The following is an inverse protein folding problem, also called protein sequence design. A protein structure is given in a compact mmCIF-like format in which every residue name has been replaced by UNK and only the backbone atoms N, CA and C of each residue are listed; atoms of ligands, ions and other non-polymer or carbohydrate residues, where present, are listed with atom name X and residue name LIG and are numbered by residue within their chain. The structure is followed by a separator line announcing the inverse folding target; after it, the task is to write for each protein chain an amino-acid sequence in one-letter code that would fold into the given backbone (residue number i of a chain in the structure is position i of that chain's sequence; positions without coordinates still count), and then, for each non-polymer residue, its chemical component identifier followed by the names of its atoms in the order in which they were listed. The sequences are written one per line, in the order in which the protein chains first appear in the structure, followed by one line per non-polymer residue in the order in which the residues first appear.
data_IF_640621332211
#
_entry.id   IF_640621332211
#
_cell.length_a   1.000
_cell.length_b   1.000
_cell.length_c   1.000
_cell.angle_alpha   90.00
_cell.angle_beta   90.00
_cell.angle_gamma   90.00
#
_symmetry.space_group_name_H-M   'P 1'
#
loop_
_entity.id
_entity.type
_entity.pdbx_description
1 polymer ?
#
# COMPACT_ATOMS: atom_id res chain seq x y z
N UNK A 1 -3.11 9.81 16.37
CA UNK A 1 -3.20 10.64 15.98
C UNK A 1 -1.81 12.12 16.07
N UNK A 2 -0.96 12.49 16.93
CA UNK A 2 0.06 12.67 17.22
C UNK A 2 0.94 12.57 15.77
N UNK A 3 1.70 11.36 15.66
CA UNK A 3 2.47 11.00 14.34
C UNK A 3 1.69 11.13 13.28
N UNK A 4 0.39 11.18 13.29
CA UNK A 4 0.14 11.32 11.31
C UNK A 4 -0.26 12.37 11.24
N UNK A 5 -0.37 13.89 12.22
CA UNK A 5 -1.19 14.83 12.20
C UNK A 5 0.08 15.67 11.57
N UNK A 6 1.38 15.52 11.93
CA UNK A 6 2.71 16.75 11.16
C UNK A 6 2.31 16.22 9.66
N UNK A 7 2.68 17.20 8.46
CA UNK A 7 2.84 17.55 7.35
C UNK A 7 3.56 15.98 6.26
N UNK A 8 5.06 16.69 7.66
CA UNK A 8 5.76 15.48 6.85
C UNK A 8 5.56 14.37 6.89
N UNK A 9 4.77 13.66 8.33
CA UNK A 9 4.58 12.08 8.04
C UNK A 9 3.98 11.34 6.59
N UNK A 10 4.96 10.47 6.25
CA UNK A 10 3.77 9.84 5.40
C UNK A 10 3.18 8.74 6.48
N UNK A 11 1.74 9.21 5.77
CA UNK A 11 0.79 7.41 6.39
C UNK A 11 0.73 6.30 5.84
N UNK A 12 1.29 5.45 6.58
CA UNK A 12 1.00 4.06 5.75
C UNK A 12 -0.31 3.00 5.87
N UNK A 13 -1.72 3.33 4.82
CA UNK A 13 -2.78 2.83 5.66
C UNK A 13 -2.43 1.25 5.26
N UNK A 14 -2.63 0.62 6.17
CA UNK A 14 -2.33 -0.89 6.11
C UNK A 14 -3.87 -1.42 6.08
N UNK A 15 -3.92 -2.21 4.93
CA UNK A 15 -5.97 -2.62 4.80
C UNK A 15 -5.48 -4.03 4.33
N UNK A 16 -6.54 -4.74 4.57
CA UNK A 16 -6.52 -6.61 4.27
C UNK A 16 -7.25 -6.94 3.10
N UNK A 17 -6.99 -7.20 2.12
CA UNK A 17 -7.31 -7.74 0.88
C UNK A 17 -8.61 -8.43 0.85
N UNK A 18 -8.88 -9.12 2.18
CA UNK A 18 -10.18 -9.69 2.75
C UNK A 18 -11.26 -9.11 3.19
N UNK A 19 -11.40 -7.67 3.29
CA UNK A 19 -12.29 -6.73 3.77
C UNK A 19 -12.58 -5.63 2.61
N UNK A 20 -13.68 -5.19 2.96
CA UNK A 20 -14.57 -3.66 2.08
C UNK A 20 -13.04 -2.55 2.71
N UNK A 21 -11.99 -1.77 1.57
CA UNK A 21 -11.84 -0.77 2.12
C UNK A 21 -12.38 0.50 3.00
N UNK A 22 -13.15 0.78 2.23
CA UNK A 22 -14.00 2.13 2.90
C UNK A 22 -14.68 1.84 4.65
N UNK A 23 -14.54 0.04 5.28
CA UNK A 23 -14.80 0.12 6.24
C UNK A 23 -13.84 0.44 7.12
N UNK A 24 -13.09 0.20 6.60
CA UNK A 24 -11.42 0.52 6.96
C UNK A 24 -10.88 1.66 7.90
N UNK A 25 -10.86 1.45 9.30
CA UNK A 25 -10.72 3.08 10.46
C UNK A 25 -9.65 3.64 10.09
N UNK A 26 -8.39 2.84 9.64
CA UNK A 26 -7.08 3.44 9.13
C UNK A 26 -7.43 4.76 8.06
N UNK A 27 -8.43 4.11 6.79
CA UNK A 27 -8.77 4.98 5.84
C UNK A 27 -9.29 6.58 6.17
N UNK A 28 -10.47 6.28 7.35
CA UNK A 28 -11.32 7.30 8.18
C UNK A 28 -9.75 8.47 8.72
N UNK A 29 -9.43 7.44 9.63
CA UNK A 29 -8.39 8.35 10.09
C UNK A 29 -7.32 9.01 8.82
N UNK A 30 -6.66 8.30 8.19
CA UNK A 30 -5.98 9.36 7.51
C UNK A 30 -6.54 10.44 6.87
N UNK A 31 -7.72 9.91 6.30
CA UNK A 31 -8.34 11.49 5.30
C UNK A 31 -8.64 12.81 6.65
N UNK A 32 -8.72 12.43 8.05
CA UNK A 32 -9.00 13.31 8.63
C UNK A 32 -7.61 14.74 8.18
N UNK A 33 -6.42 14.19 8.14
CA UNK A 33 -5.64 14.90 8.56
C UNK A 33 -4.59 15.10 7.15
N UNK A 34 -5.22 14.51 6.15
CA UNK A 34 -4.84 14.33 4.89
C UNK A 34 -5.73 14.07 3.56
N UNK A 35 -7.10 15.07 3.39
CA UNK A 35 -7.66 14.99 2.94
C UNK A 35 -7.64 14.61 1.31
N UNK A 36 -6.27 15.30 0.91
CA UNK A 36 -5.79 15.22 -0.61
C UNK A 36 -5.10 13.95 -1.06
N UNK A 37 -4.78 13.20 0.10
CA UNK A 37 -4.15 12.01 0.18
C UNK A 37 -2.47 12.03 -0.48
N UNK A 38 -2.55 13.11 -0.20
CA UNK A 38 -0.73 13.81 -0.41
C UNK A 38 0.51 12.94 -0.10
N UNK A 39 0.46 12.23 1.09
CA UNK A 39 1.41 11.91 2.06
C UNK A 39 0.75 10.28 2.61
N UNK A 40 -0.27 10.24 1.89
CA UNK A 40 -1.56 8.84 2.54
C UNK A 40 -0.62 7.54 1.12
N UNK A 41 -0.12 6.67 1.61
CA UNK A 41 0.08 5.05 0.81
C UNK A 41 -0.71 4.10 1.48
N UNK A 42 -1.78 3.45 0.64
CA UNK A 42 -2.75 2.33 0.73
C UNK A 42 -1.59 0.96 0.64
N UNK A 43 -1.19 0.07 1.43
CA UNK A 43 -0.63 -1.21 1.37
C UNK A 43 -2.04 -2.41 1.92
N UNK A 44 -1.81 -2.79 0.85
CA UNK A 44 -2.78 -4.06 1.28
C UNK A 44 -2.35 -5.19 1.00
N UNK A 45 -2.39 -5.93 2.34
CA UNK A 45 -1.78 -7.24 2.68
C UNK A 45 -3.12 -8.22 2.83
N UNK A 46 -1.93 -9.27 2.83
CA UNK A 46 -2.96 -10.82 2.83
C UNK A 46 -3.67 -10.69 1.09
N UNK A 47 -3.00 -10.19 0.44
CA UNK A 47 -3.16 -10.61 -1.37
C UNK A 47 -3.65 -12.41 -1.27
N UNK A 48 -2.80 -12.94 -0.67
CA UNK A 48 -3.12 -14.63 -0.96
C UNK A 48 -4.34 -15.12 -0.18
N UNK A 49 -5.20 -14.70 0.63
CA UNK A 49 -6.03 -14.83 0.59
C UNK A 49 -7.33 -14.67 0.28
N UNK A 50 -7.49 -13.33 -0.45
CA UNK A 50 -8.66 -12.94 -0.98
C UNK A 50 -7.87 -12.45 -2.50
N UNK A 51 -7.42 -13.02 -3.54
CA UNK A 51 -6.96 -13.23 -4.68
C UNK A 51 -8.36 -12.68 -5.63
N UNK A 52 -9.33 -13.07 -5.77
CA UNK A 52 -10.62 -12.97 -6.28
C UNK A 52 -10.99 -11.53 -5.66
N UNK A 53 -11.19 -10.69 -7.14
CA UNK A 53 -11.78 -9.19 -6.69
C UNK A 53 -10.53 -8.13 -6.20
N UNK A 54 -9.75 -8.71 -5.60
CA UNK A 54 -8.41 -7.31 -5.16
C UNK A 54 -8.01 -6.54 -6.45
N UNK A 55 -7.90 -6.90 -7.41
CA UNK A 55 -7.58 -6.59 -9.28
C UNK A 55 -9.03 -5.25 -8.82
N UNK A 56 -10.16 -5.59 -9.02
CA UNK A 56 -11.48 -5.02 -9.34
C UNK A 56 -10.99 -3.31 -8.10
N UNK A 57 -10.86 -4.06 -6.94
CA UNK A 57 -11.12 -2.97 -5.59
C UNK A 57 -10.31 -2.28 -5.69
N UNK A 58 -8.62 -2.72 -6.29
CA UNK A 58 -7.43 -1.49 -6.11
C UNK A 58 -7.82 -0.42 -7.34
N UNK A 59 -7.94 -0.90 -8.32
CA UNK A 59 -8.91 -0.54 -9.28
C UNK A 59 -9.93 0.58 -9.21
N UNK A 60 -11.24 0.31 -8.52
CA UNK A 60 -12.12 1.14 -8.39
C UNK A 60 -11.64 2.28 -7.52
N UNK A 61 -10.42 2.45 -6.61
CA UNK A 61 -10.09 2.92 -5.95
C UNK A 61 -11.11 3.50 -5.08
N UNK A 62 -12.53 3.32 -4.43
CA UNK A 62 -13.18 4.03 -3.97
C UNK A 62 -13.19 4.57 -2.45
N UNK A 63 -11.91 4.63 -1.76
CA UNK A 63 -11.46 5.82 -0.44
C UNK A 63 -10.11 6.30 -1.37
N UNK A 64 -10.61 6.77 -2.45
CA UNK A 64 -9.71 7.99 -3.62
C UNK A 64 -8.40 8.17 -2.52
N UNK A 65 -7.48 7.17 -2.46
CA UNK A 65 -6.07 7.20 -2.17
C UNK A 65 -5.02 7.59 -3.00
N UNK A 66 -4.47 9.06 -2.03
CA UNK A 66 -3.43 9.68 -3.24
C UNK A 66 -2.41 9.44 -3.81
N UNK A 67 -1.70 8.78 -3.35
CA UNK A 67 -0.57 8.13 -3.32
C UNK A 67 -0.70 6.39 -4.18
N UNK A 68 -1.80 5.86 -4.05
CA UNK A 68 -2.42 4.91 -4.58
C UNK A 68 -2.28 3.96 -3.78
N UNK A 69 -2.12 2.60 -5.03
CA UNK A 69 -1.76 1.14 -3.85
C UNK A 69 -0.81 0.40 -3.83
N UNK A 70 -0.22 -0.12 -2.79
CA UNK A 70 0.26 -1.50 -3.02
C UNK A 70 0.28 -2.75 -2.51
N UNK A 71 -0.38 -3.61 -3.63
CA UNK A 71 -0.26 -5.06 -2.52
C UNK A 71 0.94 -5.94 -2.32
N UNK A 72 0.70 -6.54 -1.41
CA UNK A 72 2.28 -7.51 -0.91
C UNK A 72 1.12 -8.66 -0.49
N UNK A 73 2.13 -9.82 -0.29
CA UNK A 73 1.69 -10.42 0.77
C UNK A 73 2.86 -11.02 1.80
N UNK A 74 2.20 -10.85 2.89
CA UNK A 74 3.27 -11.17 4.48
C UNK A 74 3.89 -12.12 4.39
N UNK A 75 4.70 -12.51 5.49
CA UNK A 75 5.59 -13.98 5.77
C UNK A 75 4.82 -14.51 6.30
N UNK A 76 4.14 -16.10 5.87
CA UNK A 76 3.12 -16.63 6.77
C UNK A 76 3.83 -17.71 7.36
N UNK A 77 3.54 -18.39 8.83
CA UNK A 77 4.05 -19.55 9.45
C UNK A 77 5.95 -18.87 10.19
N UNK A 78 6.26 -19.90 9.68
CA UNK A 78 8.08 -20.26 10.10
C UNK A 78 8.57 -20.03 8.78
N UNK A 79 8.31 -19.52 7.90
CA UNK A 79 9.17 -19.05 6.01
C UNK A 79 9.95 -17.72 6.48
N UNK A 80 11.32 -18.40 5.43
CA UNK A 80 12.30 -17.17 5.55
C UNK A 80 12.00 -16.11 5.20
N UNK A 81 12.76 -15.17 4.94
CA UNK A 81 12.44 -13.75 4.51
C UNK A 81 12.84 -14.32 2.75
N UNK A 82 13.80 -14.79 2.25
CA UNK A 82 13.59 -14.78 0.93
C UNK A 82 12.77 -16.21 -0.04
N UNK A 83 11.75 -17.24 1.00
CA UNK A 83 10.98 -17.81 1.09
C UNK A 83 9.85 -17.14 0.65
N UNK A 84 9.17 -15.83 1.95
CA UNK A 84 7.85 -14.95 1.81
C UNK A 84 8.37 -14.18 0.58
N UNK A 85 9.43 -13.78 0.39
CA UNK A 85 9.87 -12.81 -0.94
C UNK A 85 9.19 -14.15 -2.43
N UNK A 86 9.88 -15.12 -2.66
CA UNK A 86 9.75 -15.26 -3.58
C UNK A 86 8.81 -16.07 -4.01
N UNK A 87 7.55 -16.13 -2.99
CA UNK A 87 6.39 -17.19 -2.99
C UNK A 87 5.58 -15.91 -3.37
N UNK A 88 5.65 -14.30 -2.65
CA UNK A 88 5.35 -13.38 -3.09
C UNK A 88 5.18 -13.28 -4.47
N UNK A 89 6.44 -12.51 -5.25
CA UNK A 89 6.63 -13.15 -6.58
C UNK A 89 6.25 -14.26 -7.26
N UNK A 90 6.40 -15.04 -7.21
CA UNK A 90 5.27 -16.83 -7.91
C UNK A 90 3.95 -15.81 -7.38
N UNK A 91 3.01 -15.30 -7.05
CA UNK A 91 1.72 -15.65 -6.55
C UNK A 91 1.41 -14.26 -7.38
N UNK A 92 1.91 -13.12 -7.81
CA UNK A 92 1.70 -11.66 -8.31
C UNK A 92 1.74 -12.22 -9.61
N UNK A 93 2.90 -13.06 -9.91
CA UNK A 93 3.58 -13.63 -11.29
C UNK A 93 1.91 -14.59 -12.16
N UNK A 94 1.81 -15.36 -11.63
CA UNK A 94 1.40 -16.81 -11.68
C UNK A 94 -0.29 -16.46 -11.47
N UNK A 95 -0.76 -16.04 -10.62
CA UNK A 95 -2.02 -15.88 -10.04
C UNK A 95 -3.13 -15.25 -11.46
N UNK A 96 -4.39 -15.96 -12.00
CA UNK A 96 -4.87 -15.06 -13.28
C UNK A 96 -5.04 -13.94 -12.90
N UNK A 97 -5.69 -13.71 -11.87
CA UNK A 97 -6.33 -12.44 -11.73
C UNK A 97 -5.24 -11.45 -11.01
N UNK A 98 -4.15 -11.44 -10.16
CA UNK A 98 -3.29 -10.75 -9.79
C UNK A 98 -2.16 -10.28 -10.46
N UNK A 99 -2.20 -11.53 -11.37
CA UNK A 99 -0.88 -11.10 -12.42
C UNK A 99 -1.52 -9.62 -13.20
N UNK A 100 -2.71 -8.99 -13.35
CA UNK A 100 -3.16 -8.17 -14.06
C UNK A 100 -2.80 -6.70 -13.44
N UNK A 101 -3.08 -7.09 -11.99
CA UNK A 101 -2.34 -5.56 -11.23
C UNK A 101 -1.17 -5.24 -11.79
N UNK A 102 -1.15 -3.69 -11.89
CA UNK A 102 -0.15 -3.05 -12.25
C UNK A 102 1.17 -3.54 -11.60
N UNK A 103 2.36 -3.80 -12.38
CA UNK A 103 3.81 -4.13 -11.69
C UNK A 103 4.15 -3.29 -10.67
N UNK A 104 3.98 -1.73 -10.95
CA UNK A 104 4.32 -0.95 -9.74
C UNK A 104 3.38 -0.70 -8.66
N UNK A 105 2.55 -2.00 -8.99
CA UNK A 105 1.48 -1.96 -7.64
C UNK A 105 1.59 -3.47 -7.06
N UNK A 106 2.71 -3.82 -6.52
CA UNK A 106 2.58 -5.54 -6.47
C UNK A 106 4.29 -5.56 -6.10
N UNK A 107 4.10 -6.17 -4.79
CA UNK A 107 5.12 -6.58 -4.31
C UNK A 107 6.16 -5.75 -2.95
N UNK A 108 6.80 -6.28 -1.83
CA UNK A 108 7.50 -5.38 -1.33
C UNK A 108 8.74 -4.23 -2.23
N UNK A 109 9.61 -4.50 -2.93
CA UNK A 109 10.18 -4.43 -3.32
C UNK A 109 9.98 -2.75 -3.89
N UNK A 110 8.53 -2.93 -4.53
CA UNK A 110 7.87 -1.55 -5.38
C UNK A 110 7.28 -1.07 -4.19
N UNK A 111 7.00 -1.68 -2.98
CA UNK A 111 6.68 -0.99 -1.83
C UNK A 111 7.80 0.40 -1.11
N UNK A 112 9.08 -0.91 -1.00
CA UNK A 112 10.43 -0.14 -0.32
C UNK A 112 10.49 1.16 -1.37
N UNK A 113 10.65 1.06 -2.85
CA UNK A 113 11.18 1.66 -3.63
C UNK A 113 10.05 2.83 -3.65
N UNK A 114 8.66 2.97 -4.11
CA UNK A 114 7.68 3.84 -3.79
C UNK A 114 8.00 4.73 -2.65
N UNK A 115 8.48 4.34 -1.22
CA UNK A 115 8.42 4.53 0.66
C UNK A 115 9.62 5.85 0.06
N UNK A 116 10.70 4.95 -0.62
CA UNK A 116 12.05 5.75 -0.56
C UNK A 116 11.55 6.74 -1.45
N UNK A 117 10.64 6.67 -2.68
CA UNK A 117 10.71 8.33 -3.42
C UNK A 117 9.39 9.21 -2.96
N UNK A 118 8.43 8.39 -1.89
CA UNK A 118 7.69 9.96 -1.16
C UNK A 118 8.46 10.30 -0.05
N UNK A 119 9.08 9.86 0.34
CA UNK A 119 10.12 10.40 1.76
C UNK A 119 11.12 11.35 1.19
N UNK A 120 11.62 10.70 0.06
CA UNK A 120 12.57 12.35 -0.67
C UNK A 120 12.28 13.25 -1.05
N UNK A 121 10.80 12.89 -1.70
CA UNK A 121 9.81 14.20 -1.93
C UNK A 121 9.62 15.36 -0.84
N UNK A 122 9.30 14.59 0.00
CA UNK A 122 9.08 15.34 1.60
C UNK A 122 9.79 15.93 2.03
N UNK A 123 11.47 15.80 2.09
CA UNK A 123 12.51 16.34 2.22
C UNK A 123 12.76 17.24 1.39
N UNK A 124 12.54 17.31 -0.25
CA UNK A 124 13.41 17.96 -0.86
C UNK A 124 12.13 19.29 -0.55
N UNK A 125 10.68 19.34 -0.39
CA UNK A 125 9.32 20.52 -0.64
C UNK A 125 9.41 21.06 0.82
N UNK A 126 10.65 20.43 1.94
CA UNK A 126 10.58 21.11 3.56
C UNK A 126 12.10 21.84 3.08
N UNK A 127 12.80 21.12 2.33
CA UNK A 127 14.32 22.39 2.11
C UNK A 127 13.89 23.52 1.14
N UNK A 128 13.08 23.36 -0.01
CA UNK A 128 12.73 24.24 -0.38
C UNK A 128 11.81 25.76 0.00
N UNK A 129 11.06 25.38 0.90
CA UNK A 129 10.18 25.91 1.68
C UNK A 129 10.93 26.94 2.94
N UNK A 130 11.88 26.51 3.43
CA UNK A 130 12.86 27.24 3.89
C UNK A 130 13.64 28.40 3.80
#
# INVERSE_FOLDING_TARGET
MEFIKPEESIILSVLSATVDFPTCESIRMSQLVDKTGERTLAVVTKSDKAPDGLHEKVMADDVKIGLGYVCVRNRIGDESYEEARMKETTLFQTHPLLKKIDKSMVGFPVLAKKLVQIQANIISKRLLKG
#
